data_IF_649007218871
#
_entry.id   IF_649007218871
#
_cell.length_a   1.000
_cell.length_b   1.000
_cell.length_c   1.000
_cell.angle_alpha   90.00
_cell.angle_beta   90.00
_cell.angle_gamma   90.00
#
_symmetry.space_group_name_H-M   'P 1'
#
loop_
_entity.id
_entity.type
_entity.pdbx_description
1 polymer ?
#
# COMPACT_ATOMS: atom_id res chain seq x y z
N UNK A 1 8.43 -9.38 -4.73
CA UNK A 1 9.93 -8.58 -4.26
C UNK A 1 10.13 -8.49 -3.13
N UNK A 2 9.09 -7.70 -2.80
CA UNK A 2 9.69 -7.58 -0.91
C UNK A 2 9.30 -8.51 -0.21
N UNK A 3 8.65 -10.05 -0.15
CA UNK A 3 9.05 -10.37 0.74
C UNK A 3 10.57 -11.18 0.78
N UNK A 4 10.80 -11.65 -0.48
CA UNK A 4 12.27 -12.28 -0.51
C UNK A 4 13.11 -11.49 -0.07
N UNK A 5 12.53 -9.97 -0.08
CA UNK A 5 13.69 -8.82 0.69
C UNK A 5 13.77 -9.52 1.99
N UNK A 6 12.54 -9.14 2.93
CA UNK A 6 12.00 -9.43 3.97
C UNK A 6 12.98 -11.17 4.09
N UNK A 7 12.85 -12.31 3.55
CA UNK A 7 13.62 -13.43 3.82
C UNK A 7 14.93 -13.42 4.32
N UNK A 8 15.75 -12.97 2.93
CA UNK A 8 17.56 -12.12 3.22
C UNK A 8 17.22 -11.76 4.25
N UNK A 9 16.97 -10.47 4.78
CA UNK A 9 17.07 -9.71 5.83
C UNK A 9 17.23 -10.73 7.14
N UNK A 10 16.06 -11.11 7.46
CA UNK A 10 15.26 -12.33 8.52
C UNK A 10 16.56 -13.20 8.62
N UNK A 11 16.97 -14.09 8.02
CA UNK A 11 17.83 -14.89 7.85
C UNK A 11 19.59 -14.41 7.99
N UNK A 12 19.38 -13.11 7.83
CA UNK A 12 20.96 -12.77 8.09
C UNK A 12 20.61 -11.96 9.84
N UNK A 13 19.56 -12.46 10.64
CA UNK A 13 19.29 -11.95 12.05
C UNK A 13 18.61 -10.73 12.22
N UNK A 14 18.05 -10.32 11.24
CA UNK A 14 17.54 -8.88 10.82
C UNK A 14 16.45 -8.51 11.22
N UNK A 15 16.01 -7.25 11.80
CA UNK A 15 14.27 -7.11 11.91
C UNK A 15 13.73 -6.11 10.05
N UNK A 16 13.15 -6.14 9.72
CA UNK A 16 12.35 -5.72 8.59
C UNK A 16 11.24 -4.34 9.15
N UNK A 17 11.21 -3.76 8.80
CA UNK A 17 9.61 -2.76 8.48
C UNK A 17 9.14 -2.90 7.19
N UNK A 18 7.88 -2.30 6.94
CA UNK A 18 7.25 -2.29 6.13
C UNK A 18 6.12 -0.95 5.93
N UNK A 19 6.33 -0.03 5.31
CA UNK A 19 5.69 1.56 5.40
C UNK A 19 4.86 1.16 4.74
N UNK A 20 3.26 1.60 4.68
CA UNK A 20 2.17 1.12 4.05
C UNK A 20 1.53 2.90 4.22
N UNK A 21 0.85 3.34 3.51
CA UNK A 21 0.35 4.74 3.33
C UNK A 21 -1.22 4.36 3.74
N UNK A 22 -1.09 3.48 3.82
CA UNK A 22 -3.00 3.37 4.51
C UNK A 22 -2.99 1.97 5.42
N UNK A 23 -3.96 2.04 6.20
CA UNK A 23 -4.41 1.09 6.87
C UNK A 23 -4.90 -0.43 6.44
N UNK A 24 -5.31 -0.11 5.18
CA UNK A 24 -6.24 -1.08 4.23
C UNK A 24 -4.55 -2.24 3.45
N UNK A 25 -4.24 -1.03 2.79
CA UNK A 25 -3.03 -1.74 2.22
C UNK A 25 -2.52 -2.37 3.68
N UNK A 26 -1.97 -2.01 4.68
CA UNK A 26 -0.98 -2.72 5.58
C UNK A 26 -2.00 -3.80 6.00
N UNK A 27 -3.10 -3.83 6.28
CA UNK A 27 -3.51 -5.32 6.29
C UNK A 27 -4.03 -6.61 5.31
N UNK A 28 -3.33 -6.46 3.98
CA UNK A 28 -3.72 -6.86 2.84
C UNK A 28 -2.47 -7.46 2.58
N UNK A 29 -1.52 -6.56 3.45
CA UNK A 29 0.44 -7.10 3.09
C UNK A 29 0.63 -7.97 4.23
N UNK A 30 -0.30 -7.48 5.61
CA UNK A 30 0.25 -8.09 6.67
C UNK A 30 -0.74 -9.65 6.45
N UNK A 31 -1.59 -10.01 5.89
CA UNK A 31 -2.26 -11.53 5.60
C UNK A 31 -1.51 -12.08 4.64
N UNK A 32 -1.08 -11.32 3.53
CA UNK A 32 -0.50 -12.15 2.84
C UNK A 32 1.03 -12.37 3.34
N UNK A 33 1.64 -11.38 4.07
CA UNK A 33 3.33 -12.01 4.46
C UNK A 33 2.93 -12.90 6.14
N UNK A 34 2.06 -12.97 6.47
CA UNK A 34 1.60 -14.37 7.67
C UNK A 34 1.28 -15.40 6.76
N UNK A 35 0.79 -15.23 6.00
CA UNK A 35 0.38 -16.32 5.24
C UNK A 35 1.87 -17.13 4.40
N UNK A 36 2.57 -16.44 3.81
CA UNK A 36 3.82 -16.64 2.82
C UNK A 36 4.98 -16.72 3.87
N UNK A 37 5.55 -16.51 5.19
CA UNK A 37 6.86 -16.74 5.01
C UNK A 37 6.49 -17.14 6.93
N UNK A 38 5.15 -17.23 7.68
CA UNK A 38 4.55 -17.98 8.74
C UNK A 38 5.45 -19.42 8.77
N UNK A 39 5.13 -19.88 7.73
CA UNK A 39 5.83 -21.48 7.28
C UNK A 39 6.90 -21.48 7.50
N UNK A 40 8.01 -20.57 7.16
CA UNK A 40 9.24 -19.76 7.09
C UNK A 40 10.05 -19.92 8.56
N UNK A 41 8.94 -19.80 10.12
CA UNK A 41 9.64 -19.30 10.81
C UNK A 41 9.63 -17.71 11.10
N UNK A 42 9.66 -17.08 9.93
CA UNK A 42 8.90 -15.85 10.16
C UNK A 42 7.89 -14.84 11.37
N UNK A 43 8.03 -14.44 12.30
CA UNK A 43 7.79 -13.70 13.25
C UNK A 43 7.08 -12.62 12.48
N UNK A 44 5.61 -11.83 12.01
CA UNK A 44 5.01 -10.88 11.50
C UNK A 44 4.19 -10.17 12.34
N UNK A 45 4.23 -9.29 12.39
CA UNK A 45 2.95 -8.21 13.38
C UNK A 45 2.64 -6.96 12.43
N UNK A 46 1.65 -6.46 12.60
CA UNK A 46 0.93 -5.71 12.11
C UNK A 46 1.00 -4.30 13.35
N UNK A 47 1.26 -3.23 12.70
CA UNK A 47 0.96 -2.13 13.58
C UNK A 47 -0.12 -0.83 13.25
N UNK A 48 -0.48 -0.74 13.61
CA UNK A 48 -1.84 0.32 13.26
C UNK A 48 -2.71 0.84 14.32
N UNK A 49 -2.97 2.11 13.86
CA UNK A 49 -4.27 2.74 14.71
C UNK A 49 -5.19 2.01 15.13
N UNK A 50 -6.21 1.15 14.29
CA UNK A 50 -7.10 0.22 14.47
C UNK A 50 -6.70 -0.81 15.89
N UNK A 51 -5.72 -1.15 16.18
CA UNK A 51 -5.54 -1.98 17.01
C UNK A 51 -6.06 -1.25 17.97
N UNK A 52 -6.23 -2.34 19.41
CA UNK A 52 -6.22 -1.83 20.49
C UNK A 52 -4.88 -1.88 21.24
N UNK A 53 -4.76 -0.30 22.00
CA UNK A 53 -3.22 -0.45 22.88
C UNK A 53 -2.86 -1.55 23.32
N UNK A 54 -3.80 -2.50 23.98
CA UNK A 54 -2.85 -3.87 24.66
C UNK A 54 -2.32 -4.50 23.26
N UNK A 55 -2.83 -4.33 21.89
CA UNK A 55 -2.17 -5.59 21.04
C UNK A 55 -0.96 -4.28 20.38
N UNK A 56 -1.10 -3.17 20.43
CA UNK A 56 0.29 -2.18 20.51
C UNK A 56 1.31 -2.74 21.14
N UNK A 57 1.23 -2.67 22.51
CA UNK A 57 1.90 -2.71 23.28
C UNK A 57 2.64 -4.01 23.52
N UNK A 58 1.88 -5.00 23.40
CA UNK A 58 2.74 -6.65 22.64
C UNK A 58 3.18 -6.45 21.16
N UNK A 59 3.07 -5.67 20.33
CA UNK A 59 3.97 -6.21 19.09
C UNK A 59 5.14 -4.43 19.61
N UNK A 60 4.74 -3.72 20.48
CA UNK A 60 6.48 -2.85 20.32
C UNK A 60 7.34 -3.68 21.23
N UNK A 61 6.92 -4.70 22.63
CA UNK A 61 7.60 -5.39 23.36
C UNK A 61 8.15 -6.67 22.28
N UNK A 62 7.58 -7.16 21.37
CA UNK A 62 8.08 -7.85 20.40
C UNK A 62 9.13 -7.29 19.09
N UNK A 63 8.75 -6.18 18.76
CA UNK A 63 10.14 -5.38 18.33
C UNK A 63 11.08 -5.44 19.01
N UNK A 64 11.12 -4.66 19.92
CA UNK A 64 12.02 -4.55 21.21
C UNK A 64 12.92 -5.64 21.58
N UNK A 65 12.16 -6.80 21.69
CA UNK A 65 12.92 -7.94 22.13
C UNK A 65 13.78 -8.64 20.96
N UNK A 66 13.36 -8.30 19.76
CA UNK A 66 13.19 -8.83 18.17
C UNK A 66 12.55 -10.41 17.97
N UNK A 67 11.70 -10.35 18.95
CA UNK A 67 10.88 -11.72 18.70
C UNK A 67 9.75 -11.35 17.25
N UNK A 68 9.60 -10.50 17.34
CA UNK A 68 9.10 -9.64 15.85
C UNK A 68 10.08 -9.43 15.16
N UNK A 69 10.24 -10.18 14.45
CA UNK A 69 11.30 -10.43 12.80
C UNK A 69 10.67 -9.23 11.55
N UNK A 70 9.45 -9.23 11.44
CA UNK A 70 8.91 -8.34 10.70
C UNK A 70 7.66 -7.55 10.82
N UNK A 71 7.88 -6.24 10.86
CA UNK A 71 6.64 -5.43 11.52
C UNK A 71 5.98 -4.57 9.52
N UNK A 72 4.51 -4.86 10.01
CA UNK A 72 4.30 -4.17 9.17
C UNK A 72 2.75 -3.38 9.08
N UNK A 73 2.67 -1.78 8.81
CA UNK A 73 1.78 -0.77 9.53
C UNK A 73 2.16 0.85 8.52
N UNK A 74 1.51 1.62 9.44
CA UNK A 74 1.41 2.89 8.20
C UNK A 74 2.26 3.87 9.50
N UNK A 75 2.40 5.09 9.11
CA UNK A 75 2.78 5.91 9.93
C UNK A 75 3.04 5.79 11.53
N UNK A 76 2.06 5.08 11.90
CA UNK A 76 2.58 4.52 13.47
C UNK A 76 3.97 3.85 13.72
N UNK A 77 4.07 3.32 12.91
CA UNK A 77 5.83 2.55 12.91
C UNK A 77 6.63 3.48 12.98
N UNK A 78 6.30 4.74 12.60
CA UNK A 78 7.25 6.12 12.71
C UNK A 78 7.44 7.09 13.95
N UNK A 79 6.65 6.60 14.90
CA UNK A 79 6.29 7.09 16.21
C UNK A 79 7.19 6.58 16.76
N UNK A 80 8.26 7.68 18.17
CA UNK A 80 9.33 7.72 18.96
C UNK A 80 9.03 6.57 19.67
N UNK A 81 8.18 5.81 20.09
CA UNK A 81 7.70 4.43 20.80
C UNK A 81 7.78 3.50 20.45
N UNK A 82 8.38 3.50 19.54
CA UNK A 82 8.76 2.23 18.75
C UNK A 82 10.28 1.88 18.45
N UNK A 83 11.01 1.05 18.90
CA UNK A 83 12.15 1.12 19.14
C UNK A 83 12.54 -0.45 18.20
N UNK A 84 13.31 -0.67 17.50
CA UNK A 84 13.61 -2.15 16.83
C UNK A 84 15.14 -1.70 16.07
N UNK A 85 15.93 -2.35 17.58
CA UNK A 85 17.08 -2.74 17.55
C UNK A 85 17.91 -2.84 16.77
N UNK A 86 17.75 -3.95 16.04
CA UNK A 86 18.16 -5.30 14.76
C UNK A 86 17.34 -4.77 13.50
N UNK A 87 16.96 -3.74 13.18
CA UNK A 87 16.29 -2.84 12.08
C UNK A 87 18.10 -2.92 10.75
N UNK A 88 17.47 -4.18 9.80
CA UNK A 88 18.55 -4.19 8.92
C UNK A 88 17.70 -3.67 7.37
N UNK A 89 16.61 -3.48 7.58
CA UNK A 89 15.96 -3.02 6.10
C UNK A 89 14.54 -2.80 6.03
N UNK A 90 14.43 -1.88 5.97
CA UNK A 90 12.65 -0.86 6.16
C UNK A 90 12.58 -0.48 4.41
N UNK A 91 11.13 -1.42 4.38
CA UNK A 91 10.68 -1.19 2.99
C UNK A 91 9.52 -0.32 2.97
N UNK A 92 9.34 0.64 1.91
CA UNK A 92 8.42 1.56 1.72
C UNK A 92 7.37 1.58 0.48
N UNK A 93 6.12 1.18 0.52
CA UNK A 93 5.07 1.30 -0.38
C UNK A 93 4.87 2.30 -0.60
N UNK A 94 4.62 3.30 -1.99
CA UNK A 94 4.45 4.51 -2.45
C UNK A 94 4.51 5.42 -1.44
N UNK A 95 5.95 5.71 -1.23
CA UNK A 95 6.93 6.82 -0.64
C UNK A 95 6.06 8.15 -0.94
N UNK A 96 5.75 8.65 -1.84
CA UNK A 96 4.61 9.35 -2.50
C UNK A 96 3.78 9.98 -1.26
N UNK A 97 3.05 8.77 -1.10
CA UNK A 97 1.86 9.24 -0.25
C UNK A 97 2.11 9.51 0.86
N UNK A 98 3.50 9.47 1.53
CA UNK A 98 3.56 9.92 3.06
C UNK A 98 3.79 11.59 2.89
N UNK A 99 2.81 11.90 3.69
CA UNK A 99 3.18 13.83 4.29
C UNK A 99 4.47 14.12 4.34
N UNK A 100 4.28 15.22 4.95
CA UNK A 100 6.23 15.70 4.93
C UNK A 100 7.33 15.35 6.36
N UNK A 101 6.33 15.54 7.27
CA UNK A 101 7.28 15.02 8.34
C UNK A 101 7.19 13.64 8.81
N UNK A 102 6.40 12.76 8.04
CA UNK A 102 7.21 11.64 8.14
C UNK A 102 7.90 11.47 7.43
N UNK A 103 8.02 12.28 5.92
CA UNK A 103 9.01 11.92 4.57
C UNK A 103 10.55 12.27 5.85
N UNK A 104 10.24 13.35 6.51
CA UNK A 104 11.84 13.79 7.30
C UNK A 104 12.06 12.39 7.87
N UNK A 105 11.46 11.90 8.63
CA UNK A 105 11.61 10.86 9.64
C UNK A 105 12.24 9.64 8.94
N UNK A 106 11.66 9.11 7.62
CA UNK A 106 12.11 8.00 6.69
C UNK A 106 13.01 8.36 6.21
N UNK A 107 13.90 9.72 6.06
CA UNK A 107 15.28 10.14 5.56
C UNK A 107 16.04 9.80 6.53
N UNK A 108 15.89 10.02 7.81
CA UNK A 108 17.21 9.90 9.07
C UNK A 108 17.12 8.37 9.16
N UNK A 109 15.88 7.42 9.04
CA UNK A 109 16.11 6.20 8.44
C UNK A 109 17.09 5.48 7.84
N UNK A 110 16.89 6.32 6.18
CA UNK A 110 17.45 5.69 5.31
C UNK A 110 18.92 6.21 5.23
N UNK A 111 19.52 7.06 6.22
CA UNK A 111 21.04 6.91 6.70
C UNK A 111 21.40 5.52 7.16
N UNK A 112 20.77 4.84 8.00
CA UNK A 112 21.45 4.19 8.93
C UNK A 112 20.75 2.17 8.40
N UNK A 113 20.02 2.63 7.41
CA UNK A 113 19.47 1.14 7.07
C UNK A 113 19.27 0.79 5.57
N UNK A 114 19.72 -0.36 4.95
CA UNK A 114 19.29 -0.65 3.86
C UNK A 114 17.60 -0.31 3.46
N UNK A 115 17.67 0.57 2.57
CA UNK A 115 16.08 0.75 1.70
C UNK A 115 15.97 0.32 0.29
N UNK A 116 14.30 -0.47 0.24
CA UNK A 116 13.62 -1.07 -0.89
C UNK A 116 12.19 0.20 -0.94
N UNK A 117 12.11 1.18 -1.91
CA UNK A 117 11.21 1.59 -1.89
C UNK A 117 10.19 1.06 -3.46
N UNK A 118 9.11 0.74 -3.28
CA UNK A 118 7.86 0.36 -4.42
C UNK A 118 7.59 1.32 -4.62
N UNK A 119 6.68 1.13 -5.63
CA UNK A 119 6.07 2.41 -6.28
C UNK A 119 5.22 1.73 -7.57
N UNK A 120 4.04 1.70 -8.09
CA UNK A 120 3.41 1.18 -9.29
C UNK A 120 3.41 2.56 -10.22
N UNK A 121 3.65 3.45 -9.56
CA UNK A 121 3.13 5.12 -10.11
C UNK A 121 4.80 5.70 -9.89
N UNK A 122 5.99 5.34 -10.68
CA UNK A 122 7.10 6.31 -10.58
C UNK A 122 6.90 8.31 -10.72
N UNK A 123 6.75 8.96 -9.32
CA UNK A 123 7.24 10.11 -9.88
C UNK A 123 8.35 10.35 -10.20
N UNK A 124 7.80 11.95 -11.50
CA UNK A 124 9.57 12.22 -12.06
C UNK A 124 10.63 12.72 -11.36
N UNK A 125 10.31 12.44 -10.25
CA UNK A 125 11.43 12.99 -9.31
C UNK A 125 12.02 11.92 -8.63
N UNK A 126 11.49 11.04 -8.67
CA UNK A 126 12.39 9.65 -7.88
C UNK A 126 12.96 9.23 -9.60
N UNK A 127 12.52 9.28 -10.71
CA UNK A 127 13.28 8.55 -12.28
C UNK A 127 14.20 9.87 -12.20
N UNK A 128 13.96 10.77 -11.98
CA UNK A 128 15.29 11.90 -11.63
C UNK A 128 16.32 11.49 -11.09
N UNK A 129 16.33 11.25 -9.73
CA UNK A 129 17.48 10.41 -8.82
C UNK A 129 17.91 9.84 -9.45
N UNK A 130 17.49 8.99 -10.19
CA UNK A 130 17.68 7.07 -10.57
C UNK A 130 18.48 7.60 -11.82
N UNK A 131 18.18 8.78 -12.62
CA UNK A 131 19.13 9.09 -14.26
C UNK A 131 20.45 9.76 -13.94
N UNK A 132 20.34 10.31 -12.16
CA UNK A 132 21.65 11.10 -12.18
C UNK A 132 22.10 9.87 -11.27
N UNK A 133 22.29 8.69 -11.03
CA UNK A 133 23.17 7.39 -10.50
C UNK A 133 22.79 7.45 -8.90
N UNK A 134 22.04 8.25 -8.36
CA UNK A 134 21.59 8.05 -7.11
C UNK A 134 21.13 7.36 -6.27
N UNK A 135 20.36 6.49 -7.06
CA UNK A 135 19.40 5.24 -6.49
C UNK A 135 19.55 4.57 -7.75
N UNK A 136 19.78 3.13 -7.49
CA UNK A 136 19.37 1.55 -8.19
C UNK A 136 17.89 1.64 -8.66
N UNK A 137 17.81 1.42 -9.74
CA UNK A 137 15.77 1.28 -9.95
C UNK A 137 15.67 0.20 -11.14
N UNK A 138 15.28 -1.26 -10.20
CA UNK A 138 14.78 -2.09 -10.83
C UNK A 138 13.04 -1.88 -11.13
N UNK A 139 12.64 -1.91 -12.73
CA UNK A 139 11.38 -2.24 -13.26
C UNK A 139 10.57 -3.53 -13.71
N UNK A 140 9.66 -3.69 -13.17
CA UNK A 140 9.13 -5.26 -13.49
C UNK A 140 7.77 -4.91 -14.61
N UNK A 141 8.17 -5.17 -15.85
CA UNK A 141 7.58 -4.85 -16.84
C UNK A 141 6.53 -5.70 -17.60
N UNK A 142 6.53 -7.31 -16.95
CA UNK A 142 5.99 -7.72 -17.73
C UNK A 142 4.32 -8.12 -16.27
N UNK A 143 3.52 -8.01 -16.73
CA UNK A 143 2.28 -7.93 -15.80
C UNK A 143 2.26 -9.85 -15.74
N UNK A 144 1.38 -9.92 -14.60
CA UNK A 144 0.98 -11.07 -14.46
C UNK A 144 -0.22 -11.29 -15.42
N UNK A 145 0.10 -12.78 -15.83
CA UNK A 145 -0.82 -13.49 -16.71
C UNK A 145 -2.09 -13.71 -16.34
N UNK A 146 -2.50 -13.53 -15.34
CA UNK A 146 -4.18 -13.12 -14.88
C UNK A 146 -4.67 -11.70 -15.24
N UNK A 147 -3.51 -10.95 -15.44
CA UNK A 147 -4.25 -9.18 -15.62
C UNK A 147 -4.48 -9.09 -16.94
N UNK A 148 -5.83 -9.20 -17.11
CA UNK A 148 -6.29 -8.23 -18.50
C UNK A 148 -6.49 -6.56 -18.55
N UNK A 149 -5.63 -6.76 -19.47
CA UNK A 149 -5.81 -5.02 -19.96
C UNK A 149 -7.24 -4.28 -19.94
N UNK A 150 -7.10 -2.85 -19.16
CA UNK A 150 -7.78 -2.38 -19.18
C UNK A 150 -8.51 -1.05 -20.16
N UNK A 151 -9.15 -1.65 -21.07
CA UNK A 151 -10.08 -0.34 -21.79
C UNK A 151 -9.84 0.86 -21.40
N UNK A 152 -9.25 1.44 -21.59
CA UNK A 152 -9.39 3.07 -21.29
C UNK A 152 -10.10 4.37 -22.11
N UNK A 153 -11.06 5.08 -22.10
CA UNK A 153 -11.76 5.81 -23.11
C UNK A 153 -11.70 7.15 -22.07
N UNK A 154 -11.59 8.06 -22.87
CA UNK A 154 -11.58 9.56 -22.75
C UNK A 154 -11.99 10.36 -23.46
N UNK A 155 -13.19 10.78 -23.39
CA UNK A 155 -14.43 11.45 -23.45
C UNK A 155 -14.96 12.28 -23.02
N UNK A 156 -15.57 13.14 -23.70
CA UNK A 156 -16.74 14.40 -22.79
C UNK A 156 -17.79 13.51 -22.26
N UNK A 157 -18.11 14.03 -21.20
CA UNK A 157 -19.22 13.15 -20.24
C UNK A 157 -20.54 13.58 -20.84
N UNK A 158 -20.93 12.79 -20.99
CA UNK A 158 -22.33 12.25 -21.45
C UNK A 158 -23.11 11.07 -20.97
N UNK A 159 -24.64 12.08 -20.36
CA UNK A 159 -25.61 11.11 -19.59
C UNK A 159 -25.79 9.91 -20.46
N UNK A 160 -26.19 9.69 -21.43
CA UNK A 160 -26.47 8.98 -22.81
C UNK A 160 -25.33 7.43 -22.90
N UNK A 161 -23.90 8.13 -23.12
CA UNK A 161 -22.98 7.24 -22.73
C UNK A 161 -22.83 6.46 -21.38
N UNK A 162 -22.70 7.66 -20.53
CA UNK A 162 -22.68 6.24 -19.00
C UNK A 162 -23.88 5.93 -18.65
N UNK A 163 -25.08 5.83 -19.18
CA UNK A 163 -25.94 4.61 -19.08
C UNK A 163 -25.69 3.52 -19.81
N UNK A 164 -25.54 4.25 -20.99
CA UNK A 164 -25.08 2.81 -22.07
C UNK A 164 -23.85 2.12 -21.20
N UNK A 165 -22.66 2.62 -20.88
CA UNK A 165 -21.97 1.74 -20.08
C UNK A 165 -22.31 1.15 -18.68
N UNK A 166 -22.60 1.51 -17.91
CA UNK A 166 -23.35 1.04 -16.70
C UNK A 166 -24.29 -0.04 -17.01
N UNK A 167 -25.46 -0.05 -17.80
CA UNK A 167 -26.11 -1.30 -18.57
C UNK A 167 -24.97 -2.58 -19.30
N UNK A 168 -24.14 -2.24 -19.76
CA UNK A 168 -23.56 -2.99 -20.51
C UNK A 168 -22.84 -3.72 -19.24
N UNK A 169 -22.13 -3.09 -18.20
CA UNK A 169 -21.81 -3.58 -17.27
C UNK A 169 -22.81 -4.75 -16.39
N UNK A 170 -23.87 -3.88 -16.01
CA UNK A 170 -24.65 -5.06 -15.04
C UNK A 170 -25.61 -6.13 -16.20
N UNK A 171 -25.29 -6.50 -17.49
CA UNK A 171 -26.00 -6.78 -18.09
C UNK A 171 -25.15 -8.13 -18.01
N UNK A 172 -23.96 -7.97 -17.78
CA UNK A 172 -22.80 -9.41 -17.69
C UNK A 172 -22.40 -9.80 -16.21
N UNK A 173 -22.92 -9.17 -15.02
CA UNK A 173 -23.36 -9.19 -13.68
C UNK A 173 -22.11 -8.42 -12.84
N UNK A 174 -21.70 -7.48 -13.34
CA UNK A 174 -19.99 -6.67 -12.98
C UNK A 174 -20.98 -5.68 -12.12
N UNK A 175 -19.70 -4.90 -11.51
CA UNK A 175 -19.93 -4.04 -10.66
C UNK A 175 -19.37 -2.55 -11.24
N UNK A 176 -20.10 -1.36 -11.32
CA UNK A 176 -19.64 -0.12 -11.58
C UNK A 176 -19.03 1.04 -10.54
N UNK A 177 -18.01 1.08 -10.48
CA UNK A 177 -18.17 2.85 -9.92
C UNK A 177 -17.83 3.98 -10.26
N UNK A 178 -18.50 4.71 -10.00
CA UNK A 178 -18.36 6.48 -10.43
C UNK A 178 -18.15 7.53 -9.43
N UNK A 179 -16.82 7.55 -10.15
CA UNK A 179 -15.93 8.60 -9.22
C UNK A 179 -16.55 10.04 -9.68
N UNK A 180 -16.83 10.83 -8.57
CA UNK A 180 -17.26 12.70 -8.94
C UNK A 180 -16.25 12.97 -7.71
N UNK A 181 -15.73 14.33 -8.01
CA UNK A 181 -14.56 15.01 -7.90
C UNK A 181 -15.38 16.18 -6.44
N UNK A 182 -16.86 16.26 -6.44
CA UNK A 182 -17.12 17.47 -5.74
C UNK A 182 -18.17 16.57 -5.16
N UNK A 183 -18.41 16.83 -3.56
CA UNK A 183 -18.79 15.93 -2.39
C UNK A 183 -20.07 16.91 -2.76
N UNK A 184 -20.03 18.05 -2.54
CA UNK A 184 -21.55 18.99 -2.65
C UNK A 184 -22.77 18.41 -3.77
N UNK A 185 -21.95 17.51 -5.19
CA UNK A 185 -22.94 17.37 -5.88
C UNK A 185 -23.03 15.45 -6.27
N UNK A 186 -22.12 15.14 -5.02
CA UNK A 186 -22.66 13.35 -4.85
C UNK A 186 -24.06 12.93 -5.32
N UNK A 187 -24.89 13.58 -4.34
CA UNK A 187 -26.04 13.23 -3.91
C UNK A 187 -26.79 13.01 -5.27
N UNK A 188 -26.71 14.85 -5.93
CA UNK A 188 -27.48 14.64 -7.13
C UNK A 188 -26.82 13.80 -8.32
N UNK A 189 -25.41 13.45 -8.66
CA UNK A 189 -25.09 12.22 -9.27
C UNK A 189 -26.04 10.88 -9.15
N UNK A 190 -25.89 10.70 -7.84
CA UNK A 190 -26.24 9.48 -7.38
C UNK A 190 -27.77 9.16 -7.53
N UNK A 191 -28.37 10.12 -7.07
CA UNK A 191 -30.49 10.36 -7.70
C UNK A 191 -30.29 10.20 -9.14
N UNK A 192 -29.41 10.90 -10.01
CA UNK A 192 -29.30 10.90 -11.10
C UNK A 192 -29.00 9.23 -11.89
N UNK A 193 -28.55 8.89 -11.31
CA UNK A 193 -28.19 7.34 -11.66
C UNK A 193 -29.06 6.68 -11.20
N UNK A 194 -29.19 6.64 -9.96
CA UNK A 194 -30.50 5.49 -9.27
C UNK A 194 -32.09 5.97 -10.24
N UNK A 195 -32.51 7.02 -10.83
CA UNK A 195 -33.61 6.83 -11.64
C UNK A 195 -33.37 6.74 -13.07
N UNK A 196 -32.11 6.25 -13.72
CA UNK A 196 -31.99 5.12 -14.88
C UNK A 196 -31.93 3.79 -14.39
N UNK A 197 -31.48 3.51 -13.09
CA UNK A 197 -31.67 1.82 -12.22
C UNK A 197 -32.32 1.80 -11.22
N UNK A 198 -33.38 2.03 -11.31
CA UNK A 198 -34.45 1.89 -9.75
C UNK A 198 -34.27 0.56 -9.31
N UNK A 199 -34.31 -0.58 -9.71
CA UNK A 199 -33.73 -1.85 -9.28
C UNK A 199 -32.38 -1.94 -8.75
N UNK A 200 -31.70 -1.45 -9.01
CA UNK A 200 -29.95 -1.53 -8.56
C UNK A 200 -29.83 -1.14 -7.47
N UNK A 201 -28.48 -1.31 -6.53
CA UNK A 201 -28.20 -1.48 -5.15
C UNK A 201 -26.83 -0.99 -5.55
#
# INVERSE_FOLDING_TARGET
VALRAVVRAVSSLKQVVLLCPTTVLSDQHYITAKERLGPLGVSVALLSRFQTKKEQLLVLEGLLSGSVNFAIGTHRLLSDDVVVPYLGLLIIDEEHRFGVKNKETIRALKTKVDVLSLSATPIPRTLQQSLLGIRDISRIETPPTTRKPIDTFVEFFSWERTVQIIKKELLRGGQVYFLHNRVESIAYYTEKIQSFFPNEK
#
